data_IF_524468679582
#
_entry.id   IF_524468679582
#
_cell.length_a   1.000
_cell.length_b   1.000
_cell.length_c   1.000
_cell.angle_alpha   90.00
_cell.angle_beta   90.00
_cell.angle_gamma   90.00
#
_symmetry.space_group_name_H-M   'P 1'
#
loop_
_entity.id
_entity.type
_entity.pdbx_description
1 polymer ?
#
# COMPACT_ATOMS: atom_id res chain seq x y z
N UNK A 1 -13.99 16.17 5.41
CA UNK A 1 -12.78 16.54 5.17
C UNK A 1 -13.03 16.30 3.48
N UNK A 2 -12.04 16.56 2.26
CA UNK A 2 -12.05 16.58 1.18
C UNK A 2 -10.78 15.93 0.83
N UNK A 3 -11.06 14.92 -0.06
CA UNK A 3 -10.34 13.45 -0.19
C UNK A 3 -9.55 13.68 -2.14
N UNK A 4 -8.09 14.01 -2.27
CA UNK A 4 -7.17 13.93 -3.37
C UNK A 4 -7.35 12.54 -4.20
N UNK A 5 -7.73 12.16 -5.00
CA UNK A 5 -7.75 10.13 -4.95
C UNK A 5 -6.73 10.33 -6.45
N UNK A 6 -6.05 9.90 -7.16
CA UNK A 6 -5.08 9.34 -7.78
C UNK A 6 -6.00 8.59 -9.00
N UNK A 7 -6.39 7.77 -8.18
CA UNK A 7 -7.42 6.91 -9.15
C UNK A 7 -8.06 5.92 -8.33
N UNK A 8 -9.32 5.02 -8.93
CA UNK A 8 -9.75 4.36 -7.93
C UNK A 8 -10.21 2.88 -9.07
N UNK A 9 -10.13 1.67 -8.65
CA UNK A 9 -10.69 0.57 -10.11
C UNK A 9 -10.76 -0.65 -9.45
N UNK A 10 -11.33 -1.61 -9.62
CA UNK A 10 -12.12 -2.87 -9.01
C UNK A 10 -10.53 -3.87 -9.88
N UNK A 11 -10.05 -4.61 -8.98
CA UNK A 11 -8.74 -5.60 -8.71
C UNK A 11 -8.64 -6.86 -8.31
N UNK A 12 -7.49 -7.59 -8.43
CA UNK A 12 -7.13 -8.57 -7.29
C UNK A 12 -6.09 -7.72 -6.79
N UNK A 13 -6.17 -8.02 -5.18
CA UNK A 13 -4.74 -7.64 -4.81
C UNK A 13 -3.55 -8.61 -5.19
N UNK A 14 -2.69 -8.13 -5.33
CA UNK A 14 -1.63 -8.48 -6.25
C UNK A 14 -0.30 -8.84 -5.16
N UNK A 15 -0.56 -8.23 -4.16
CA UNK A 15 0.38 -8.77 -3.18
C UNK A 15 0.10 -8.93 -1.77
N UNK A 16 0.92 -9.37 -1.15
CA UNK A 16 0.50 -9.53 0.83
C UNK A 16 -0.12 -10.60 0.75
N UNK A 17 -0.25 -11.09 1.66
CA UNK A 17 -1.14 -12.00 2.76
C UNK A 17 -2.70 -12.02 1.73
N UNK A 18 -2.90 -10.87 1.47
CA UNK A 18 -3.97 -10.88 0.53
C UNK A 18 -4.30 -10.83 -0.51
N UNK A 19 -2.97 -11.43 -1.42
CA UNK A 19 -2.97 -11.77 -3.09
C UNK A 19 -4.19 -12.46 -3.48
N UNK A 20 -4.45 -12.21 -4.47
CA UNK A 20 -5.54 -13.21 -5.48
C UNK A 20 -6.88 -12.30 -4.61
N UNK A 21 -7.19 -11.89 -3.70
CA UNK A 21 -8.65 -11.60 -3.20
C UNK A 21 -9.11 -10.08 -4.17
N UNK A 22 -10.19 -10.34 -4.60
CA UNK A 22 -10.69 -9.05 -4.52
C UNK A 22 -11.10 -7.63 -4.09
N UNK A 23 -10.20 -6.79 -5.10
CA UNK A 23 -10.66 -5.48 -3.65
C UNK A 23 -10.64 -4.25 -5.24
N UNK A 24 -11.52 -3.11 -4.18
CA UNK A 24 -11.01 -2.11 -4.97
C UNK A 24 -10.12 -1.18 -4.08
N UNK A 25 -9.27 -0.76 -5.26
CA UNK A 25 -7.99 -0.05 -4.81
C UNK A 25 -8.72 1.29 -4.90
N UNK A 26 -7.94 2.22 -3.97
CA UNK A 26 -8.37 3.59 -3.45
C UNK A 26 -6.86 4.21 -3.35
N UNK A 27 -6.43 4.78 -4.85
CA UNK A 27 -4.81 5.53 -4.47
C UNK A 27 -4.93 6.85 -4.27
N UNK A 28 -4.46 7.13 -3.08
CA UNK A 28 -4.52 8.64 -2.60
C UNK A 28 -3.22 9.28 -3.65
N UNK A 29 -3.42 10.62 -3.43
CA UNK A 29 -2.65 11.73 -4.25
C UNK A 29 -1.90 12.01 -2.89
N UNK A 30 -0.34 12.30 -3.23
CA UNK A 30 0.65 12.53 -2.36
C UNK A 30 1.07 11.95 -1.35
N UNK A 31 2.65 11.94 -1.71
CA UNK A 31 3.24 11.49 0.17
C UNK A 31 4.49 11.88 0.08
N UNK A 32 4.62 11.84 1.64
CA UNK A 32 5.64 12.58 2.40
C UNK A 32 6.93 12.13 2.10
N UNK A 33 7.46 11.28 1.34
CA UNK A 33 8.77 10.41 1.33
C UNK A 33 8.98 10.81 0.00
N UNK A 34 8.55 11.27 -0.98
CA UNK A 34 8.96 11.76 -2.46
C UNK A 34 7.69 12.64 -2.62
N UNK A 35 7.87 13.57 -3.74
CA UNK A 35 7.26 14.33 -4.29
C UNK A 35 6.55 14.09 -5.53
N UNK A 36 6.58 12.99 -5.67
CA UNK A 36 6.36 12.19 -7.18
C UNK A 36 6.70 12.55 -8.29
N UNK A 37 7.35 14.03 -8.28
CA UNK A 37 8.18 14.26 -9.56
C UNK A 37 9.70 13.97 -9.68
N UNK A 38 9.95 13.38 -10.95
CA UNK A 38 11.76 12.43 -11.13
C UNK A 38 12.63 13.58 -11.20
N UNK A 39 12.58 14.90 -11.46
CA UNK A 39 13.68 16.20 -10.78
C UNK A 39 13.98 16.14 -9.27
N UNK A 40 13.12 15.32 -8.31
CA UNK A 40 13.32 15.86 -6.83
C UNK A 40 13.70 14.08 -6.27
N UNK A 41 13.53 13.06 -7.51
CA UNK A 41 14.09 12.04 -6.88
C UNK A 41 15.31 11.44 -6.55
N UNK A 42 16.12 12.08 -6.97
CA UNK A 42 17.81 11.85 -6.36
C UNK A 42 18.06 12.46 -4.85
N UNK A 43 17.24 13.71 -4.64
CA UNK A 43 17.06 13.82 -3.07
C UNK A 43 15.96 13.00 -2.45
N UNK A 44 15.02 12.32 -2.73
CA UNK A 44 13.89 11.92 -2.04
C UNK A 44 14.37 10.54 -1.28
N UNK A 45 13.55 10.24 -0.03
CA UNK A 45 13.76 8.94 0.99
C UNK A 45 13.63 8.04 0.18
N UNK A 46 12.28 7.96 -0.53
CA UNK A 46 11.52 6.91 -1.32
C UNK A 46 12.43 6.84 -3.01
N UNK A 47 13.35 6.53 -3.23
CA UNK A 47 14.16 7.09 -4.45
C UNK A 47 13.51 5.83 -5.47
N UNK A 48 13.05 4.96 -5.10
CA UNK A 48 12.80 3.45 -6.00
C UNK A 48 11.38 3.37 -6.39
N UNK A 49 10.34 4.25 -5.64
CA UNK A 49 9.09 4.40 -5.86
C UNK A 49 8.34 4.39 -7.35
N UNK A 50 7.79 3.51 -7.78
CA UNK A 50 7.42 3.04 -9.31
C UNK A 50 5.31 3.12 -9.29
N UNK A 51 5.14 3.87 -8.34
CA UNK A 51 3.71 4.31 -8.00
C UNK A 51 3.65 6.05 -8.95
N UNK A 52 2.66 6.05 -9.07
CA UNK A 52 2.00 7.36 -9.59
C UNK A 52 0.94 7.53 -9.04
N UNK A 53 0.92 8.62 -8.29
CA UNK A 53 0.17 9.16 -7.24
C UNK A 53 0.13 11.06 -7.43
N UNK A 54 0.52 11.24 -8.43
CA UNK A 54 0.78 12.86 -9.04
C UNK A 54 -0.77 13.26 -9.21
N UNK A 55 -1.82 14.09 -8.98
CA UNK A 55 -2.55 14.55 -9.54
C UNK A 55 -4.09 13.73 -9.17
N UNK A 56 -5.29 13.86 -10.00
CA UNK A 56 -5.89 13.27 -9.70
C UNK A 56 -7.02 13.09 -10.69
N UNK A 57 -5.83 12.41 -11.92
CA UNK A 57 -6.92 12.38 -12.90
C UNK A 57 -6.65 10.92 -13.80
N UNK A 58 -6.37 10.23 -12.85
CA UNK A 58 -6.52 8.60 -13.27
C UNK A 58 -7.96 7.80 -13.31
N UNK A 59 -8.34 6.67 -13.83
CA UNK A 59 -9.73 6.19 -14.14
C UNK A 59 -10.63 5.85 -12.46
N UNK A 60 -11.19 7.11 -12.25
CA UNK A 60 -12.26 6.80 -11.03
C UNK A 60 -11.41 8.01 -10.28
N UNK A 61 -10.15 8.56 -10.70
CA UNK A 61 -10.02 9.75 -9.77
C UNK A 61 -10.59 11.13 -9.64
N UNK A 62 -10.12 11.74 -9.00
CA UNK A 62 -10.95 13.09 -8.62
C UNK A 62 -11.19 13.39 -7.40
N UNK A 63 -11.34 14.81 -7.01
CA UNK A 63 -11.50 15.18 -6.26
C UNK A 63 -13.22 15.12 -4.83
N UNK A 64 -13.02 14.13 -3.89
CA UNK A 64 -14.46 13.93 -3.31
C UNK A 64 -14.37 14.86 -2.20
N UNK A 65 -15.76 15.35 -2.11
CA UNK A 65 -16.36 16.44 -1.58
C UNK A 65 -16.07 15.95 0.13
N UNK A 66 -16.65 15.13 0.53
CA UNK A 66 -16.32 14.24 1.62
C UNK A 66 -16.34 12.92 1.70
N UNK A 67 -16.81 12.15 3.14
CA UNK A 67 -16.03 10.53 2.77
C UNK A 67 -17.04 10.04 2.69
N UNK A 68 -18.72 10.11 2.15
CA UNK A 68 -19.56 9.92 1.81
C UNK A 68 -19.70 9.66 0.06
N UNK A 69 -19.26 10.68 -0.81
CA UNK A 69 -18.68 11.07 -2.02
C UNK A 69 -18.19 9.78 -2.00
N UNK A 70 -16.60 9.22 -1.59
CA UNK A 70 -16.09 8.41 -1.65
C UNK A 70 -15.97 7.28 -1.22
N UNK A 71 -16.92 6.87 -0.25
CA UNK A 71 -17.54 5.34 -0.30
C UNK A 71 -18.85 5.61 -1.13
N UNK A 72 -19.46 5.93 -1.78
CA UNK A 72 -20.36 5.82 -2.70
C UNK A 72 -19.46 4.93 -3.79
N UNK A 73 -19.25 6.08 -4.11
CA UNK A 73 -17.87 5.76 -5.41
C UNK A 73 -17.06 4.36 -4.88
N UNK A 74 -16.30 3.80 -4.54
CA UNK A 74 -16.26 2.61 -4.33
C UNK A 74 -17.49 1.88 -4.07
N UNK A 75 -18.55 2.04 -3.91
CA UNK A 75 -19.45 0.79 -3.64
C UNK A 75 -19.89 0.85 -5.14
N UNK A 76 -19.39 1.99 -6.31
CA UNK A 76 -19.65 1.65 -7.49
C UNK A 76 -18.97 0.57 -7.63
N UNK A 77 -17.69 1.08 -7.82
CA UNK A 77 -16.81 0.23 -8.26
C UNK A 77 -16.85 -1.06 -7.95
N UNK A 78 -16.92 -1.56 -7.04
CA UNK A 78 -17.12 -2.76 -6.42
C UNK A 78 -18.66 -3.47 -7.06
N UNK A 79 -19.67 -2.78 -7.32
CA UNK A 79 -20.91 -3.44 -8.10
C UNK A 79 -21.89 -4.02 -7.26
N UNK A 80 -22.36 -4.96 -7.94
CA UNK A 80 -23.81 -5.90 -7.10
C UNK A 80 -23.18 -6.24 -5.71
N UNK A 81 -23.72 -6.75 -4.77
CA UNK A 81 -23.48 -7.34 -3.83
C UNK A 81 -23.01 -6.48 -2.51
N UNK A 82 -23.31 -7.26 -1.01
CA UNK A 82 -22.76 -6.39 0.38
C UNK A 82 -21.32 -7.32 0.68
N UNK A 83 -21.67 -8.35 0.03
CA UNK A 83 -20.60 -9.92 0.98
C UNK A 83 -18.90 -9.46 0.60
N UNK A 84 -18.28 -9.57 1.30
CA UNK A 84 -16.48 -10.09 1.52
C UNK A 84 -16.28 -8.42 0.50
N UNK A 85 -16.67 -7.23 0.95
CA UNK A 85 -16.38 -6.16 0.16
C UNK A 85 -15.12 -5.99 1.04
N UNK A 86 -14.32 -5.49 -0.10
CA UNK A 86 -12.63 -5.11 0.17
C UNK A 86 -12.35 -4.05 -0.27
N UNK A 87 -11.46 -3.03 0.42
CA UNK A 87 -11.15 -1.80 -0.20
C UNK A 87 -9.95 -1.79 0.28
N UNK A 88 -8.57 -1.68 -0.33
CA UNK A 88 -7.20 -0.93 -0.06
C UNK A 88 -7.14 0.20 -0.35
N UNK A 89 -6.79 0.90 0.81
CA UNK A 89 -6.48 2.13 0.72
C UNK A 89 -4.65 2.49 0.70
N UNK A 90 -4.32 3.19 -0.37
CA UNK A 90 -2.81 2.87 -0.82
C UNK A 90 -2.89 4.57 -1.82
N UNK A 91 -1.95 4.81 -2.50
CA UNK A 91 -1.40 5.95 -2.86
C UNK A 91 -0.04 6.30 -2.74
N UNK A 92 0.60 7.43 -2.56
CA UNK A 92 1.54 8.43 -2.31
C UNK A 92 1.74 7.80 -0.75
N UNK A 93 1.33 8.26 0.47
CA UNK A 93 1.05 7.76 1.90
C UNK A 93 -0.41 8.00 1.87
N UNK A 94 -1.57 7.31 2.23
CA UNK A 94 -2.65 7.18 2.57
C UNK A 94 -2.80 7.95 3.65
N UNK A 95 -2.07 7.90 4.95
CA UNK A 95 -2.43 8.47 5.97
C UNK A 95 -2.17 10.18 5.95
N UNK A 96 -1.52 10.23 5.17
CA UNK A 96 -1.71 11.86 5.28
C UNK A 96 -3.71 12.45 4.65
N UNK A 97 -4.55 11.25 4.31
CA UNK A 97 -6.04 12.25 4.46
C UNK A 97 -7.12 11.31 4.77
N UNK A 98 -6.47 10.05 5.31
CA UNK A 98 -7.66 9.02 6.29
C UNK A 98 -7.85 9.34 7.50
N UNK A 99 -8.93 9.59 7.76
CA UNK A 99 -9.91 10.40 8.85
C UNK A 99 -11.03 9.09 9.14
N UNK A 100 -11.29 9.64 10.31
CA UNK A 100 -12.42 9.11 11.62
C UNK A 100 -13.74 8.89 10.14
N UNK A 101 -13.79 9.66 9.47
CA UNK A 101 -15.40 10.33 8.45
C UNK A 101 -15.34 9.23 7.52
N UNK A 102 -13.82 9.19 6.71
CA UNK A 102 -14.02 7.64 6.12
C UNK A 102 -13.83 6.54 6.29
N UNK A 103 -13.37 6.36 7.34
CA UNK A 103 -13.39 4.78 8.36
C UNK A 103 -15.07 4.42 8.32
N UNK A 104 -15.92 5.51 8.89
CA UNK A 104 -16.97 4.92 8.99
C UNK A 104 -17.80 4.86 7.90
N UNK A 105 -17.47 5.90 7.32
CA UNK A 105 -18.53 5.52 5.60
C UNK A 105 -18.13 4.37 4.97
N UNK A 106 -16.90 3.57 5.18
CA UNK A 106 -16.35 2.43 4.10
C UNK A 106 -16.72 1.23 5.06
N UNK A 107 -16.94 1.78 6.16
CA UNK A 107 -17.32 0.60 7.02
C UNK A 107 -19.03 0.69 7.07
N UNK A 108 -19.97 1.43 7.21
CA UNK A 108 -21.21 1.60 6.51
C UNK A 108 -21.86 1.15 5.53
N UNK A 109 -20.87 1.22 4.92
CA UNK A 109 -21.04 0.23 3.51
C UNK A 109 -20.59 -1.29 3.12
N UNK A 110 -20.12 -1.57 4.46
CA UNK A 110 -19.85 -3.01 4.48
C UNK A 110 -18.36 -3.61 4.08
N UNK A 111 -17.16 -2.74 3.72
CA UNK A 111 -16.02 -2.67 3.49
C UNK A 111 -15.41 -3.40 4.66
N UNK A 112 -14.16 -4.34 4.41
CA UNK A 112 -13.31 -4.77 5.45
C UNK A 112 -12.10 -3.77 4.41
N UNK A 113 -11.22 -2.41 5.24
CA UNK A 113 -10.64 -1.82 5.01
C UNK A 113 -8.77 -2.19 5.38
N UNK A 114 -8.12 -2.37 4.20
CA UNK A 114 -6.66 -2.98 4.22
C UNK A 114 -6.38 -1.09 3.71
N UNK A 115 -5.06 -1.42 4.72
CA UNK A 115 -4.10 0.20 4.32
C UNK A 115 -2.72 -0.40 3.39
N UNK A 116 -2.22 0.20 2.76
CA UNK A 116 -0.32 -0.04 2.17
C UNK A 116 0.12 1.55 2.52
N UNK A 117 0.84 1.52 3.67
CA UNK A 117 1.32 2.72 4.15
C UNK A 117 2.96 2.53 4.27
N UNK A 118 3.76 3.40 4.04
CA UNK A 118 5.12 3.27 4.58
C UNK A 118 5.08 3.41 5.59
N UNK A 119 4.43 3.80 7.04
CA UNK A 119 4.51 3.88 8.28
C UNK A 119 4.86 4.85 8.98
N UNK A 120 5.23 5.84 8.14
CA UNK A 120 5.92 7.22 8.72
C UNK A 120 4.66 8.10 9.60
N UNK A 121 3.48 7.48 9.44
CA UNK A 121 2.41 8.15 10.25
C UNK A 121 1.59 6.81 10.88
N UNK A 122 0.93 7.02 11.96
CA UNK A 122 0.25 6.26 12.99
C UNK A 122 -1.18 5.89 12.06
N UNK A 123 -1.09 4.53 11.67
CA UNK A 123 -2.14 4.03 11.20
C UNK A 123 -3.71 4.58 12.18
N UNK A 124 -4.90 4.80 11.46
CA UNK A 124 -5.90 4.82 12.38
C UNK A 124 -6.39 3.65 12.86
N UNK A 125 -6.88 3.12 14.09
CA UNK A 125 -7.37 2.14 14.95
C UNK A 125 -8.39 1.75 14.00
N UNK A 126 -9.02 2.24 13.25
CA UNK A 126 -10.39 1.22 12.37
C UNK A 126 -10.17 0.84 11.56
N UNK A 127 -8.70 0.76 11.16
CA UNK A 127 -8.57 -0.07 9.50
C UNK A 127 -8.57 -1.47 10.74
N UNK A 128 -8.68 -2.47 9.32
CA UNK A 128 -9.21 -3.37 9.52
C UNK A 128 -7.69 -4.49 9.40
N UNK A 129 -6.97 -4.41 8.28
CA UNK A 129 -6.01 -4.69 8.16
C UNK A 129 -4.83 -4.13 7.85
N UNK A 130 -3.86 -3.69 8.53
CA UNK A 130 -2.13 -2.85 8.26
C UNK A 130 -1.49 -3.67 7.39
N UNK A 131 -0.95 -3.14 6.28
CA UNK A 131 0.43 -3.53 5.58
C UNK A 131 1.25 -2.44 6.05
N UNK A 132 2.59 -2.57 6.80
CA UNK A 132 3.44 -1.63 6.26
C UNK A 132 4.72 -1.83 5.55
N UNK A 133 4.48 -1.23 5.06
CA UNK A 133 6.18 -1.04 3.42
C UNK A 133 7.15 -0.18 4.15
N UNK A 134 7.97 -0.04 4.74
CA UNK A 134 9.27 0.53 5.73
C UNK A 134 10.13 1.33 4.02
N UNK A 135 10.46 2.11 4.19
CA UNK A 135 11.30 2.70 3.80
C UNK A 135 13.01 2.99 4.66
N UNK A 136 13.93 2.15 4.27
CA UNK A 136 15.16 3.17 4.86
C UNK A 136 15.07 4.39 4.68
N UNK A 137 15.97 4.49 5.78
CA UNK A 137 15.86 6.29 5.97
C UNK A 137 14.60 7.05 6.38
N UNK A 138 14.06 6.24 6.31
CA UNK A 138 12.97 6.93 6.92
C UNK A 138 12.51 6.83 8.36
N UNK A 139 11.89 7.25 9.26
CA UNK A 139 11.53 7.41 11.02
C UNK A 139 10.20 6.52 10.37
N UNK A 140 10.03 5.00 10.61
CA UNK A 140 9.02 4.06 11.08
C UNK A 140 8.78 4.36 12.14
N UNK A 141 6.97 5.04 12.61
CA UNK A 141 6.45 5.10 13.60
C UNK A 141 5.50 3.83 14.35
N UNK A 142 4.91 3.67 12.72
CA UNK A 142 3.54 2.39 12.89
C UNK A 142 4.47 1.07 13.12
N UNK A 143 4.90 0.39 14.22
CA UNK A 143 6.17 -0.52 14.47
C UNK A 143 5.11 -1.67 14.44
N UNK A 144 3.42 -2.08 14.14
CA UNK A 144 2.64 -3.13 14.62
C UNK A 144 1.79 -2.92 13.55
N UNK A 145 1.31 -4.31 13.46
CA UNK A 145 0.21 -4.79 12.27
C UNK A 145 -0.17 -6.21 11.65
N UNK A 146 -0.17 -6.21 10.48
CA UNK A 146 -0.88 -7.14 9.82
C UNK A 146 0.72 -8.02 9.09
N UNK A 147 0.58 -6.81 8.24
CA UNK A 147 1.72 -7.93 7.33
C UNK A 147 3.01 -6.82 7.58
N UNK A 148 4.15 -6.91 7.15
CA UNK A 148 5.61 -5.98 7.38
C UNK A 148 5.83 -6.59 5.85
N UNK A 149 5.98 -5.69 4.97
CA UNK A 149 5.99 -6.06 3.20
C UNK A 149 7.47 -4.78 3.23
N UNK A 150 8.93 -5.44 3.22
CA UNK A 150 9.98 -5.05 2.77
C UNK A 150 10.04 -5.57 0.88
N UNK A 151 10.50 -3.88 0.63
CA UNK A 151 11.15 -4.12 -0.83
C UNK A 151 12.42 -4.73 -0.72
N UNK A 152 13.26 -5.78 -1.75
CA UNK A 152 13.95 -6.10 -1.27
C UNK A 152 14.99 -6.37 -2.77
N UNK A 153 16.65 -5.97 -3.02
CA UNK A 153 17.19 -4.96 -1.96
C UNK A 153 16.59 -3.49 -1.77
N UNK A 154 17.33 -2.81 -0.45
CA UNK A 154 16.85 -1.81 -0.16
C UNK A 154 18.23 -1.38 0.90
N UNK A 155 19.27 -0.51 0.32
CA UNK A 155 20.12 0.12 1.11
C UNK A 155 19.80 -0.16 2.46
N UNK A 156 20.85 0.25 3.49
CA UNK A 156 20.67 0.80 4.92
C UNK A 156 19.79 0.20 5.95
N UNK A 157 19.37 -0.79 5.37
CA UNK A 157 17.81 -1.62 5.98
C UNK A 157 18.45 -2.29 7.25
N UNK A 158 17.94 -2.09 8.22
CA UNK A 158 18.46 -2.83 9.55
C UNK A 158 17.49 -4.02 9.67
N UNK A 159 17.45 -5.41 9.55
CA UNK A 159 16.30 -6.04 9.15
C UNK A 159 16.33 -6.82 10.62
N UNK A 160 17.17 -6.66 11.36
CA UNK A 160 16.90 -7.39 13.29
C UNK A 160 16.19 -6.46 13.29
N UNK A 161 16.01 -5.36 13.63
CA UNK A 161 15.54 -4.39 13.97
C UNK A 161 14.05 -4.76 13.53
N UNK A 162 13.99 -4.76 12.08
CA UNK A 162 12.24 -5.44 11.67
C UNK A 162 11.99 -6.72 12.27
N UNK A 163 12.57 -7.19 12.53
CA UNK A 163 12.16 -8.60 13.22
C UNK A 163 11.72 -8.39 14.61
N UNK A 164 12.18 -7.53 15.17
CA UNK A 164 11.49 -6.88 16.39
C UNK A 164 10.27 -6.15 16.53
N UNK A 165 9.55 -5.81 15.96
CA UNK A 165 8.52 -5.37 15.70
C UNK A 165 7.12 -6.66 15.83
N UNK A 166 6.16 -5.40 15.50
CA UNK A 166 4.80 -6.58 16.45
C UNK A 166 4.23 -6.53 15.09
N UNK A 167 4.77 -7.31 14.06
CA UNK A 167 3.51 -7.82 13.13
C UNK A 167 3.36 -9.07 12.82
N UNK A 168 1.99 -9.98 12.47
CA UNK A 168 2.13 -11.42 12.24
C UNK A 168 2.47 -12.20 11.08
N UNK A 169 2.82 -11.33 10.02
CA UNK A 169 3.77 -11.60 8.71
C UNK A 169 4.94 -10.70 8.34
N UNK A 170 6.06 -11.25 8.25
CA UNK A 170 6.97 -10.75 7.48
C UNK A 170 7.30 -11.12 6.01
N UNK A 171 7.39 -10.17 5.08
CA UNK A 171 6.91 -10.59 3.73
C UNK A 171 8.42 -9.59 3.09
N UNK A 172 9.02 -10.33 2.44
CA UNK A 172 10.36 -9.79 1.37
C UNK A 172 9.68 -9.83 -0.51
N UNK A 173 9.69 -8.33 -0.62
CA UNK A 173 9.20 -8.23 -2.35
C UNK A 173 10.26 -7.95 -3.72
N UNK A 174 10.53 -8.77 -3.66
CA UNK A 174 11.86 -8.19 -5.27
C UNK A 174 11.44 -6.75 -5.36
N UNK A 175 12.22 -5.70 -5.68
CA UNK A 175 12.13 -4.49 -6.32
C UNK A 175 12.13 -4.50 -7.49
N UNK A 176 10.42 -4.06 -8.10
CA UNK A 176 10.92 -3.63 -9.52
C UNK A 176 11.63 -2.75 -10.12
N UNK A 177 12.80 -3.43 -11.01
CA UNK A 177 13.71 -2.33 -11.36
C UNK A 177 14.43 -3.29 -12.62
N UNK A 178 15.08 -2.32 -13.44
CA UNK A 178 15.95 -3.07 -14.54
C UNK A 178 16.35 -4.44 -14.13
N UNK A 179 17.14 -4.48 -12.86
CA UNK A 179 17.46 -6.04 -12.20
C UNK A 179 16.55 -6.89 -11.78
N UNK A 180 15.73 -6.67 -11.94
CA UNK A 180 14.32 -7.52 -11.22
C UNK A 180 14.64 -9.12 -10.97
N UNK A 181 15.46 -9.77 -12.36
CA UNK A 181 15.83 -10.92 -12.03
C UNK A 181 16.59 -11.12 -10.60
N UNK A 182 18.12 -9.84 -10.93
CA UNK A 182 18.97 -10.15 -9.61
C UNK A 182 18.43 -10.06 -8.55
N UNK A 183 17.11 -8.98 -8.59
CA UNK A 183 16.56 -8.74 -7.08
C UNK A 183 15.79 -9.55 -6.35
N UNK A 184 15.23 -10.29 -7.68
CA UNK A 184 14.57 -11.93 -7.03
C UNK A 184 15.17 -12.89 -6.63
N UNK A 185 16.52 -12.95 -7.20
CA UNK A 185 17.34 -14.07 -6.58
C UNK A 185 17.69 -13.61 -5.38
N UNK A 186 18.26 -12.38 -4.98
CA UNK A 186 18.61 -11.78 -3.66
C UNK A 186 17.17 -11.94 -2.85
N UNK A 187 16.06 -11.80 -3.33
CA UNK A 187 14.81 -12.06 -2.26
C UNK A 187 14.74 -13.51 -1.40
N UNK A 188 14.98 -14.23 -2.63
CA UNK A 188 14.93 -15.60 -2.31
C UNK A 188 16.06 -15.90 -1.57
N UNK A 189 17.15 -15.96 -1.39
CA UNK A 189 18.51 -15.89 -0.67
C UNK A 189 18.06 -15.68 0.78
N UNK A 190 17.39 -14.23 0.76
CA UNK A 190 17.16 -13.74 2.04
C UNK A 190 16.35 -14.37 2.84
N UNK A 191 14.89 -15.03 2.08
CA UNK A 191 14.70 -15.99 2.41
C UNK A 191 14.82 -16.70 3.37
N UNK A 192 15.87 -17.94 2.38
CA UNK A 192 16.38 -19.04 2.87
C UNK A 192 17.15 -18.71 4.10
N UNK A 193 17.70 -18.01 4.08
CA UNK A 193 18.19 -17.76 5.40
C UNK A 193 17.68 -16.98 6.42
N UNK A 194 16.51 -16.96 6.28
CA UNK A 194 15.28 -16.48 7.56
C UNK A 194 14.36 -16.87 7.34
N UNK A 195 13.46 -17.97 7.88
CA UNK A 195 12.48 -18.65 7.84
C UNK A 195 11.04 -18.09 8.79
N UNK A 196 11.18 -16.78 9.15
CA UNK A 196 10.36 -15.98 9.45
C UNK A 196 9.55 -15.20 8.68
N UNK A 197 10.56 -15.23 7.48
CA UNK A 197 9.94 -14.11 5.88
C UNK A 197 9.51 -15.14 4.67
N UNK A 198 8.64 -14.56 4.22
CA UNK A 198 7.92 -15.03 2.92
C UNK A 198 7.76 -14.17 2.40
N UNK A 199 8.09 -14.72 0.61
CA UNK A 199 8.20 -14.26 -0.66
C UNK A 199 6.75 -13.56 -0.73
N UNK A 200 6.84 -12.19 -1.38
CA UNK A 200 5.56 -11.65 -1.64
C UNK A 200 6.17 -11.10 -3.09
N UNK A 201 4.84 -11.74 -3.95
CA UNK A 201 5.30 -11.41 -5.43
C UNK A 201 4.57 -10.29 -6.30
N UNK A 202 4.10 -9.08 -6.94
CA UNK A 202 3.53 -8.89 -7.22
C UNK A 202 2.46 -9.52 -8.97
N UNK A 203 1.90 -10.43 -8.48
CA UNK A 203 0.87 -10.89 -8.95
C UNK A 203 -0.14 -10.43 -10.38
N UNK A 204 -0.22 -9.25 -9.58
CA UNK A 204 -1.22 -8.54 -10.64
C UNK A 204 -0.30 -8.03 -12.43
N UNK A 205 1.26 -8.13 -12.28
CA UNK A 205 1.81 -7.60 -13.11
C UNK A 205 2.34 -8.94 -13.95
N UNK A 206 2.12 -9.50 -13.26
CA UNK A 206 1.98 -11.03 -13.99
C UNK A 206 0.57 -11.71 -15.04
N UNK A 207 -0.13 -11.01 -14.41
CA UNK A 207 -1.46 -11.74 -15.11
C UNK A 207 -1.77 -10.56 -15.83
N UNK A 208 -1.23 -9.19 -16.05
CA UNK A 208 -1.53 -8.42 -16.89
C UNK A 208 -2.64 -7.25 -16.20
N UNK A 209 -2.98 -7.43 -14.92
CA UNK A 209 -3.88 -6.25 -14.35
C UNK A 209 -3.55 -5.32 -14.05
N UNK A 210 -3.91 -4.44 -13.27
CA UNK A 210 -4.22 -3.13 -12.67
C UNK A 210 -3.18 -3.48 -11.16
#
# INVERSE_FOLDING_TARGET
MSYAVKEMFLTLQGEGVNAGRRAVFIRFAGCNLWSGREQDRATAICRFCDTDFVGTDGDGGGRFVDASALAEAAVLHWGQGRDSRFVVLTGGEPMLQVDDGLIDALHSANFTIAIETNGTLAVHPGIDWVCVSPKADSEVVQRTGHELKLVWPQPNTDVAALESWAFDHFLVQPLDSPAFEANRAEAIAFILARPAWRLSIQTHKLLGLR
#
